data_IF_894188596560
#
_entry.id   IF_894188596560
#
_cell.length_a   1.000
_cell.length_b   1.000
_cell.length_c   1.000
_cell.angle_alpha   90.00
_cell.angle_beta   90.00
_cell.angle_gamma   90.00
#
_symmetry.space_group_name_H-M   'P 1'
#
loop_
_entity.id
_entity.type
_entity.pdbx_description
1 polymer ?
#
# COMPACT_ATOMS: atom_id res chain seq x y z
N UNK A 1 7.57 -2.98 7.35
CA UNK A 1 8.83 -2.26 7.72
C UNK A 1 8.90 -1.44 6.31
N UNK A 2 9.53 0.05 6.94
CA UNK A 2 9.63 1.25 5.75
C UNK A 2 11.31 0.86 6.53
N UNK A 3 11.93 1.37 5.35
CA UNK A 3 13.53 1.66 4.96
C UNK A 3 13.65 3.26 4.57
N UNK A 4 14.68 3.79 5.06
CA UNK A 4 14.97 4.97 4.60
C UNK A 4 15.20 4.99 3.41
N UNK A 5 15.17 6.39 2.82
CA UNK A 5 15.67 6.43 1.11
C UNK A 5 17.38 6.25 0.96
N UNK A 6 18.63 6.70 2.05
CA UNK A 6 19.39 6.30 1.92
C UNK A 6 19.80 4.32 1.67
N UNK A 7 19.11 3.83 2.84
CA UNK A 7 18.84 2.39 2.60
C UNK A 7 18.52 1.87 1.50
N UNK A 8 17.50 2.20 0.53
CA UNK A 8 16.74 1.87 -0.41
C UNK A 8 17.63 2.05 -1.59
N UNK A 9 18.42 3.32 -1.37
CA UNK A 9 19.40 3.43 -2.62
C UNK A 9 20.33 2.25 -2.67
N UNK A 10 21.40 2.02 -1.08
CA UNK A 10 22.31 1.12 -1.34
C UNK A 10 21.96 0.03 -1.37
N UNK A 11 20.44 -0.67 -1.39
CA UNK A 11 19.54 -1.75 -1.73
C UNK A 11 19.77 -1.77 -3.43
N UNK A 12 19.56 -0.65 -4.36
CA UNK A 12 19.38 -0.78 -5.56
C UNK A 12 21.02 -0.35 -5.79
N UNK A 13 21.94 -0.28 -5.28
CA UNK A 13 23.26 -0.20 -5.94
C UNK A 13 23.90 -1.82 -5.64
N UNK A 14 23.31 -2.31 -4.79
CA UNK A 14 23.79 -4.11 -4.71
C UNK A 14 23.00 -4.64 -5.49
N UNK A 15 21.22 -4.24 -6.39
CA UNK A 15 20.95 -5.25 -6.89
C UNK A 15 21.69 -4.46 -8.28
N UNK A 16 22.12 -3.53 -9.06
CA UNK A 16 22.40 -2.98 -10.19
C UNK A 16 23.92 -3.63 -10.21
N UNK A 17 24.41 -3.90 -9.24
CA UNK A 17 25.86 -4.47 -9.57
C UNK A 17 25.88 -5.92 -9.95
N UNK A 18 24.73 -6.58 -9.05
CA UNK A 18 24.83 -8.41 -9.81
C UNK A 18 23.84 -8.14 -11.31
N UNK A 19 23.69 -7.33 -12.33
CA UNK A 19 22.76 -7.41 -12.86
C UNK A 19 20.97 -7.76 -12.70
N UNK A 20 20.66 -7.29 -12.04
CA UNK A 20 19.45 -7.79 -10.99
C UNK A 20 19.15 -8.81 -10.48
N UNK A 21 20.13 -9.79 -10.08
CA UNK A 21 19.86 -10.66 -9.18
C UNK A 21 19.67 -10.53 -7.39
N UNK A 22 18.60 -10.49 -7.50
CA UNK A 22 17.83 -10.16 -6.25
C UNK A 22 18.64 -11.33 -5.19
N UNK A 23 18.54 -12.55 -5.67
CA UNK A 23 19.68 -13.23 -4.01
C UNK A 23 21.42 -12.77 -4.18
N UNK A 24 21.73 -12.56 -4.80
CA UNK A 24 23.24 -11.68 -4.99
C UNK A 24 23.54 -10.94 -4.15
N UNK A 25 22.25 -10.07 -4.38
CA UNK A 25 22.32 -8.60 -3.72
C UNK A 25 21.62 -8.41 -2.41
N UNK A 26 21.26 -9.06 -2.59
CA UNK A 26 20.45 -9.59 -0.64
C UNK A 26 22.25 -9.98 0.14
N UNK A 27 22.73 -11.16 -0.24
CA UNK A 27 24.23 -11.37 0.75
C UNK A 27 24.97 -10.14 0.25
N UNK A 28 25.64 -9.78 -0.86
CA UNK A 28 26.21 -8.80 -0.60
C UNK A 28 25.98 -7.41 0.39
N UNK A 29 24.68 -6.92 0.36
CA UNK A 29 23.51 -6.07 0.86
C UNK A 29 23.87 -6.49 2.80
N UNK A 30 23.97 -7.97 3.13
CA UNK A 30 24.44 -8.38 4.28
C UNK A 30 25.47 -8.51 4.49
N UNK A 31 26.64 -8.97 3.78
CA UNK A 31 27.86 -8.63 3.92
C UNK A 31 28.69 -6.94 4.18
N UNK A 32 27.52 -5.86 3.50
CA UNK A 32 27.65 -4.47 3.80
C UNK A 32 27.65 -4.06 4.96
N UNK A 33 26.21 -4.21 5.10
CA UNK A 33 25.36 -3.68 5.35
C UNK A 33 24.96 -4.53 7.28
N UNK A 34 25.24 -5.76 7.79
CA UNK A 34 24.73 -6.98 8.16
C UNK A 34 24.51 -6.29 9.48
N UNK A 35 24.95 -5.27 10.10
CA UNK A 35 23.93 -4.66 11.54
C UNK A 35 22.98 -4.14 11.38
N UNK A 36 22.20 -4.19 9.95
CA UNK A 36 21.01 -3.23 9.81
C UNK A 36 19.89 -4.56 9.77
N UNK A 37 18.54 -4.48 9.27
CA UNK A 37 17.55 -5.02 8.99
C UNK A 37 17.54 -5.82 7.68
N UNK A 38 17.62 -6.95 7.27
CA UNK A 38 18.30 -7.73 6.10
C UNK A 38 17.11 -7.38 5.26
N UNK A 39 16.85 -6.71 4.30
CA UNK A 39 15.71 -6.82 3.10
C UNK A 39 15.32 -8.04 2.42
N UNK A 40 14.22 -8.57 1.78
CA UNK A 40 13.45 -9.73 1.42
C UNK A 40 14.42 -9.39 -0.19
N UNK A 41 14.65 -10.44 -0.49
CA UNK A 41 14.81 -10.59 -2.03
C UNK A 41 14.13 -9.84 -3.00
N UNK A 42 12.67 -9.63 -2.57
CA UNK A 42 11.45 -8.87 -3.47
C UNK A 42 11.58 -7.52 -3.30
N UNK A 43 12.25 -6.75 -2.22
CA UNK A 43 12.37 -5.30 -1.84
C UNK A 43 13.27 -4.73 -3.04
N UNK A 44 14.44 -5.70 -3.48
CA UNK A 44 15.07 -4.66 -4.58
C UNK A 44 14.33 -5.00 -5.43
N UNK A 45 14.30 -5.70 -6.35
CA UNK A 45 13.32 -5.75 -7.64
C UNK A 45 12.18 -4.95 -7.41
N UNK A 46 11.17 -4.19 -6.17
CA UNK A 46 10.08 -3.66 -6.50
C UNK A 46 10.73 -2.17 -6.22
N UNK A 47 12.22 -1.96 -5.66
CA UNK A 47 12.44 -0.78 -5.43
C UNK A 47 12.64 -0.04 -7.07
N UNK A 48 13.62 -1.18 -7.49
CA UNK A 48 14.03 -0.46 -9.02
C UNK A 48 12.77 -0.50 -9.54
N UNK A 49 11.75 -1.38 -9.70
CA UNK A 49 10.07 -0.77 -10.17
C UNK A 49 9.26 -0.31 -9.91
N UNK A 50 9.27 0.73 -8.72
CA UNK A 50 8.78 1.88 -8.26
C UNK A 50 9.74 3.09 -8.97
N UNK A 51 10.60 3.27 -8.89
CA UNK A 51 11.25 4.36 -9.88
C UNK A 51 11.30 4.29 -10.93
N UNK A 52 11.25 2.83 -11.57
CA UNK A 52 11.13 2.75 -13.21
C UNK A 52 9.63 4.00 -13.98
N UNK A 53 8.51 3.35 -12.31
CA UNK A 53 6.96 3.05 -13.36
C UNK A 53 6.74 4.49 -12.27
N UNK A 54 7.59 5.49 -11.36
CA UNK A 54 6.52 6.48 -10.35
C UNK A 54 8.08 7.57 -10.22
N UNK A 55 9.16 7.49 -10.46
CA UNK A 55 10.01 8.18 -10.36
C UNK A 55 10.18 8.72 -8.72
N UNK A 56 9.71 7.47 -8.12
CA UNK A 56 10.34 7.47 -6.48
C UNK A 56 10.14 6.37 -6.54
N UNK A 57 10.58 6.20 -4.88
CA UNK A 57 10.91 4.82 -4.54
C UNK A 57 9.93 3.97 -3.76
N UNK A 58 8.92 4.88 -3.60
CA UNK A 58 7.33 5.06 -2.71
C UNK A 58 6.51 4.63 -4.10
N UNK A 59 5.35 3.87 -3.79
CA UNK A 59 4.58 3.93 -4.90
C UNK A 59 3.94 5.09 -4.28
N UNK A 60 3.34 5.98 -5.71
CA UNK A 60 2.44 6.67 -5.52
C UNK A 60 1.10 6.15 -5.06
N UNK A 61 0.52 6.30 -3.96
CA UNK A 61 -0.40 5.29 -3.69
C UNK A 61 -1.41 6.76 -3.98
N UNK A 62 -2.06 7.47 -4.51
CA UNK A 62 -2.40 8.09 -5.08
C UNK A 62 -4.00 8.10 -5.20
N UNK A 63 -4.57 6.71 -4.94
CA UNK A 63 -5.51 5.59 -5.02
C UNK A 63 -6.20 4.82 -4.63
N UNK A 64 -6.05 4.81 -2.61
CA UNK A 64 -6.63 4.18 -2.52
C UNK A 64 -7.12 4.97 -1.13
N UNK A 65 -7.60 6.07 -1.74
CA UNK A 65 -8.91 6.36 -1.32
C UNK A 65 -10.15 5.66 -1.68
N UNK A 66 -10.14 4.37 -0.64
CA UNK A 66 -11.52 3.37 -0.72
C UNK A 66 -12.84 4.94 -0.90
N UNK A 67 -13.27 4.56 -1.77
CA UNK A 67 -14.27 5.59 -2.42
C UNK A 67 -15.04 5.64 -0.78
N UNK A 68 -15.27 6.88 -0.26
CA UNK A 68 -16.61 6.64 0.94
C UNK A 68 -18.00 7.00 0.70
N UNK A 69 -18.54 5.84 1.03
CA UNK A 69 -19.86 5.40 0.36
C UNK A 69 -20.19 6.53 0.20
N UNK A 70 -21.17 7.28 -1.14
CA UNK A 70 -21.91 8.19 -1.09
C UNK A 70 -23.03 8.08 -0.27
N UNK A 71 -23.25 8.55 0.90
CA UNK A 71 -24.34 8.94 1.29
C UNK A 71 -25.27 10.05 0.85
N UNK A 72 -26.39 9.36 0.54
CA UNK A 72 -27.12 10.73 0.16
C UNK A 72 -27.99 10.84 1.21
N UNK A 73 -28.25 12.25 1.76
CA UNK A 73 -29.04 12.84 2.52
C UNK A 73 -30.56 12.23 2.57
N UNK A 74 -31.22 12.30 1.16
CA UNK A 74 -32.30 11.66 0.65
C UNK A 74 -32.82 10.42 1.15
N UNK A 75 -31.82 9.60 1.16
CA UNK A 75 -31.45 8.03 1.59
C UNK A 75 -31.57 8.23 2.83
N UNK A 76 -30.87 8.72 3.70
CA UNK A 76 -30.85 8.84 5.18
C UNK A 76 -32.51 9.47 5.55
N UNK A 77 -32.74 10.45 5.19
CA UNK A 77 -33.85 11.02 5.87
C UNK A 77 -35.31 9.77 5.34
N UNK A 78 -35.33 8.95 4.10
CA UNK A 78 -36.48 8.15 4.13
C UNK A 78 -36.18 6.50 5.22
N UNK A 79 -34.61 6.70 5.42
CA UNK A 79 -34.25 5.75 6.64
C UNK A 79 -34.81 5.40 8.17
N UNK A 80 -34.66 7.17 8.72
CA UNK A 80 -34.91 7.92 9.36
C UNK A 80 -36.41 7.89 9.83
N UNK A 81 -37.68 7.81 8.88
CA UNK A 81 -38.94 8.30 8.71
C UNK A 81 -39.17 7.18 8.80
N UNK A 82 -38.63 5.97 7.93
CA UNK A 82 -39.37 4.16 8.67
C UNK A 82 -38.73 4.09 9.85
N UNK A 83 -37.46 4.24 10.02
CA UNK A 83 -37.50 3.64 12.21
C UNK A 83 -38.09 4.53 13.33
N UNK A 84 -38.59 5.81 13.20
CA UNK A 84 -39.72 6.81 13.96
C UNK A 84 -40.89 6.07 13.54
N UNK A 85 -41.49 5.67 12.34
CA UNK A 85 -42.40 4.92 12.25
C UNK A 85 -42.57 3.84 13.00
N UNK A 86 -41.81 3.16 12.54
CA UNK A 86 -41.58 1.34 13.23
C UNK A 86 -40.14 1.21 13.59
N UNK A 87 -40.00 1.49 15.01
CA UNK A 87 -38.77 1.13 15.29
C UNK A 87 -38.19 -0.64 14.86
N UNK A 88 -39.01 -1.67 14.87
CA UNK A 88 -38.80 -2.68 14.80
C UNK A 88 -38.27 -3.39 13.01
N UNK A 89 -38.54 -2.21 12.13
CA UNK A 89 -38.61 -2.23 10.85
C UNK A 89 -37.25 -2.40 10.42
N UNK A 90 -37.13 -3.78 9.40
CA UNK A 90 -35.80 -4.32 8.99
C UNK A 90 -35.38 -3.49 8.03
N UNK A 91 -34.21 -3.14 8.01
CA UNK A 91 -33.59 -2.16 6.94
C UNK A 91 -33.10 -2.75 5.35
N UNK A 92 -33.76 -4.21 5.52
CA UNK A 92 -34.10 -4.86 4.04
C UNK A 92 -35.67 -4.17 3.27
N UNK A 93 -35.97 -4.09 4.52
CA UNK A 93 -37.49 -3.57 3.58
C UNK A 93 -37.28 -2.00 3.20
N UNK A 94 -36.54 -1.61 3.80
CA UNK A 94 -36.09 0.32 3.53
C UNK A 94 -35.06 0.25 2.20
N UNK A 95 -34.37 -0.74 2.46
CA UNK A 95 -33.55 -0.42 1.20
C UNK A 95 -33.65 -1.39 -0.27
N UNK A 96 -35.03 -1.77 -0.23
CA UNK A 96 -35.33 -2.87 -1.67
C UNK A 96 -35.65 -1.95 -2.55
#
# INVERSE_FOLDING_TARGET
>A
MSYSNEEKMNMLKCYTQYNNNATAAVKLYTELYGDRTIPSRFTFSRIQKNLLLHGSFNKNNTKSVRCKRVINEKNTIIVLAHLYKNPHTSLRIISG
#
